data_IF_769024133938
#
_entry.id   IF_769024133938
#
_cell.length_a   1.000
_cell.length_b   1.000
_cell.length_c   1.000
_cell.angle_alpha   90.00
_cell.angle_beta   90.00
_cell.angle_gamma   90.00
#
_symmetry.space_group_name_H-M   'P 1'
#
loop_
_entity.id
_entity.type
_entity.pdbx_description
1 polymer ?
#
# COMPACT_ATOMS: atom_id res chain seq x y z
N UNK A 1 1.14 -20.65 -7.59
CA UNK A 1 1.04 -22.08 -7.38
C UNK A 1 0.15 -22.16 -6.13
N UNK A 2 -1.23 -22.72 -6.97
CA UNK A 2 -2.39 -22.86 -5.93
C UNK A 2 -1.95 -24.11 -4.62
N UNK A 3 -1.92 -23.84 -3.94
CA UNK A 3 -2.08 -24.94 -2.95
C UNK A 3 -3.53 -25.31 -3.11
N UNK A 4 -3.32 -27.16 -3.63
CA UNK A 4 -4.54 -27.34 -3.74
C UNK A 4 -5.23 -27.38 -2.87
N UNK A 5 -6.49 -27.42 -2.67
CA UNK A 5 -7.58 -27.43 -1.38
C UNK A 5 -7.45 -26.20 -0.41
N UNK A 6 -6.28 -25.46 -0.13
CA UNK A 6 -6.34 -24.07 0.62
C UNK A 6 -7.24 -23.04 -0.10
N UNK A 7 -8.45 -22.68 1.15
CA UNK A 7 -9.29 -21.61 0.91
C UNK A 7 -8.62 -20.19 1.37
N UNK A 8 -9.33 -19.14 0.30
CA UNK A 8 -8.30 -18.04 -0.22
C UNK A 8 -7.93 -17.11 1.29
N UNK A 9 -9.20 -18.29 2.38
CA UNK A 9 -9.11 -17.00 3.55
C UNK A 9 -7.36 -18.04 4.09
N UNK A 10 -7.44 -19.01 4.55
CA UNK A 10 -6.19 -19.46 5.05
C UNK A 10 -5.07 -19.08 4.12
N UNK A 11 -4.89 -18.89 2.75
CA UNK A 11 -3.61 -18.41 2.03
C UNK A 11 -3.14 -16.84 2.55
N UNK A 12 -4.75 -16.08 2.40
CA UNK A 12 -4.27 -15.10 2.83
C UNK A 12 -3.83 -14.41 4.33
N UNK A 13 -4.32 -15.41 5.42
CA UNK A 13 -3.59 -15.36 6.52
C UNK A 13 -2.22 -15.68 6.78
N UNK A 14 -2.17 -17.30 6.51
CA UNK A 14 -0.56 -17.40 6.02
C UNK A 14 -0.22 -16.35 5.19
N UNK A 15 -0.41 -15.55 4.17
CA UNK A 15 0.18 -14.22 3.68
C UNK A 15 0.70 -13.12 4.52
N UNK A 16 -0.22 -12.65 5.66
CA UNK A 16 -0.40 -11.85 6.39
C UNK A 16 0.56 -12.11 8.11
N UNK A 17 0.68 -13.96 8.24
CA UNK A 17 1.92 -13.91 9.62
C UNK A 17 2.88 -14.35 9.02
N UNK A 18 3.37 -14.66 7.82
CA UNK A 18 4.46 -15.25 7.11
C UNK A 18 5.12 -14.66 6.26
N UNK A 19 4.77 -13.97 5.18
CA UNK A 19 5.16 -13.36 4.03
C UNK A 19 5.18 -11.92 4.26
N UNK A 20 4.18 -11.31 4.92
CA UNK A 20 4.36 -9.91 5.12
C UNK A 20 5.66 -9.73 6.53
N UNK A 21 5.41 -10.43 7.55
CA UNK A 21 6.80 -9.55 8.31
C UNK A 21 7.99 -9.89 7.40
N UNK A 22 8.53 -11.10 6.81
CA UNK A 22 9.67 -11.36 5.94
C UNK A 22 9.81 -10.38 5.12
N UNK A 23 8.98 -10.12 4.47
CA UNK A 23 8.87 -8.60 3.28
C UNK A 23 9.53 -7.32 4.25
N UNK A 24 8.72 -6.82 4.89
CA UNK A 24 9.22 -5.82 6.11
C UNK A 24 10.13 -5.90 6.86
N UNK A 25 10.73 -7.03 7.26
CA UNK A 25 12.12 -7.41 8.26
C UNK A 25 13.53 -6.64 7.55
N UNK A 26 13.79 -5.66 8.39
CA UNK A 26 14.69 -5.03 7.99
C UNK A 26 15.11 -3.44 7.83
N UNK A 27 13.94 -3.86 6.72
CA UNK A 27 13.46 -2.61 5.86
C UNK A 27 13.01 -1.08 7.29
N UNK A 28 12.68 -0.90 8.37
CA UNK A 28 13.10 -0.09 9.24
C UNK A 28 13.79 0.51 9.41
N UNK A 29 15.42 0.14 9.54
CA UNK A 29 16.22 0.32 9.51
C UNK A 29 17.53 0.87 8.54
N UNK A 30 16.51 0.91 6.91
CA UNK A 30 17.02 0.92 5.83
C UNK A 30 16.03 2.54 5.50
N UNK A 31 17.12 3.52 4.82
CA UNK A 31 16.34 4.68 3.48
C UNK A 31 15.35 3.88 2.87
N UNK A 32 14.70 4.20 2.48
CA UNK A 32 14.09 3.68 1.08
C UNK A 32 13.23 4.90 0.42
N UNK A 33 13.41 4.87 -0.56
CA UNK A 33 13.52 5.48 -1.97
C UNK A 33 11.77 5.45 -2.46
N UNK A 34 11.32 6.13 -2.89
CA UNK A 34 10.00 5.94 -3.43
C UNK A 34 9.46 4.64 -4.56
N UNK A 35 10.69 4.61 -4.92
CA UNK A 35 11.06 3.37 -6.23
C UNK A 35 10.99 2.03 -5.93
N UNK A 36 11.34 2.07 -4.84
CA UNK A 36 11.70 0.96 -4.01
C UNK A 36 10.57 0.36 -3.61
N UNK A 37 9.93 1.54 -2.99
CA UNK A 37 8.34 1.68 -2.01
C UNK A 37 7.37 0.85 -3.20
N UNK A 38 7.60 1.07 -4.41
CA UNK A 38 6.45 1.18 -5.67
C UNK A 38 6.80 -0.44 -6.04
N UNK A 39 8.67 -0.71 -5.83
CA UNK A 39 8.77 -2.71 -5.87
C UNK A 39 8.03 -3.12 -5.03
N UNK A 40 8.26 -2.69 -3.72
CA UNK A 40 7.97 -3.45 -2.68
C UNK A 40 6.72 -4.12 -2.77
N UNK A 41 5.63 -3.06 -3.05
CA UNK A 41 4.16 -3.15 -3.23
C UNK A 41 3.72 -3.79 -4.41
N UNK A 42 4.59 -3.69 -5.66
CA UNK A 42 4.28 -4.65 -6.92
C UNK A 42 4.74 -6.53 -6.10
N UNK A 43 5.99 -6.69 -5.45
CA UNK A 43 6.03 -7.63 -5.01
C UNK A 43 4.99 -8.57 -3.98
N UNK A 44 4.46 -7.51 -2.98
CA UNK A 44 3.62 -7.78 -2.70
C UNK A 44 2.24 -8.42 -3.23
N UNK A 45 1.71 -7.56 -4.50
CA UNK A 45 0.93 -7.75 -5.15
C UNK A 45 0.85 -9.28 -5.73
N UNK A 46 1.96 -9.53 -6.37
CA UNK A 46 2.57 -10.62 -7.24
C UNK A 46 2.35 -12.01 -5.99
N UNK A 47 3.06 -11.63 -4.92
CA UNK A 47 3.10 -12.82 -4.02
C UNK A 47 1.35 -13.72 -4.04
N UNK A 48 0.64 -12.47 -3.81
CA UNK A 48 -0.96 -12.82 -3.72
C UNK A 48 -1.84 -13.32 -4.70
N UNK A 49 -1.06 -12.29 -6.00
CA UNK A 49 -1.99 -13.06 -6.78
C UNK A 49 -1.92 -14.31 -7.25
N UNK A 50 0.03 -15.11 -7.14
CA UNK A 50 0.48 -16.18 -7.61
C UNK A 50 0.03 -16.79 -6.57
N UNK A 51 -0.26 -16.79 -5.06
CA UNK A 51 -1.32 -17.86 -4.29
C UNK A 51 -2.63 -18.17 -4.80
N UNK A 52 -3.18 -16.79 -5.36
CA UNK A 52 -4.65 -17.33 -6.04
C UNK A 52 -4.84 -17.43 -7.57
N UNK A 53 -3.67 -17.88 -7.75
CA UNK A 53 -3.68 -18.38 -9.02
C UNK A 53 -3.84 -17.06 -10.24
N UNK A 54 -4.04 -15.69 -9.80
CA UNK A 54 -4.47 -14.50 -10.69
C UNK A 54 -3.22 -14.48 -11.49
N UNK A 55 -3.66 -13.49 -12.31
CA UNK A 55 -2.67 -13.07 -13.62
C UNK A 55 -1.73 -12.04 -13.05
N UNK A 56 -0.65 -11.75 -13.67
CA UNK A 56 0.16 -10.56 -13.27
C UNK A 56 -0.35 -9.30 -13.57
N UNK A 57 -1.26 -9.33 -14.30
CA UNK A 57 -2.06 -8.12 -15.19
C UNK A 57 -2.99 -7.67 -13.94
N UNK A 58 -3.17 -7.59 -13.44
CA UNK A 58 -4.35 -7.76 -12.35
C UNK A 58 -4.41 -6.53 -11.25
N UNK A 59 -4.97 -5.44 -11.14
CA UNK A 59 -5.01 -4.09 -10.13
C UNK A 59 -4.93 -4.96 -8.74
N UNK A 60 -3.58 -4.41 -8.26
CA UNK A 60 -3.43 -5.59 -6.97
C UNK A 60 -4.21 -4.66 -5.67
N UNK A 61 -4.79 -3.12 -5.56
CA UNK A 61 -5.24 -2.30 -4.66
C UNK A 61 -6.48 -2.64 -4.40
N UNK A 62 -7.60 -3.06 -5.11
CA UNK A 62 -8.75 -3.83 -5.26
C UNK A 62 -9.04 -5.26 -4.30
N UNK A 63 -7.95 -5.60 -4.80
CA UNK A 63 -7.61 -7.28 -4.69
C UNK A 63 -7.17 -7.52 -3.19
N UNK A 64 -5.97 -6.47 -2.61
CA UNK A 64 -5.94 -5.94 -1.51
C UNK A 64 -6.61 -5.75 -0.56
N UNK A 65 -7.39 -4.59 -0.89
CA UNK A 65 -8.52 -3.87 -0.42
C UNK A 65 -9.21 -5.28 -0.07
N UNK A 66 -10.04 -6.09 -0.93
CA UNK A 66 -11.06 -7.01 -0.68
C UNK A 66 -10.87 -8.66 0.34
N UNK A 67 -9.57 -8.84 0.61
CA UNK A 67 -8.24 -9.83 1.13
C UNK A 67 -7.52 -8.91 2.40
N UNK A 68 -8.21 -7.65 3.17
CA UNK A 68 -8.17 -6.58 4.07
C UNK A 68 -6.61 -7.28 4.54
N UNK A 69 -5.68 -6.84 3.66
CA UNK A 69 -4.22 -6.97 3.45
C UNK A 69 -3.79 -5.31 3.30
N UNK A 70 -2.88 -4.95 4.59
CA UNK A 70 -2.75 -3.48 4.30
C UNK A 70 -1.37 -3.24 3.29
N UNK A 71 -1.51 -2.29 3.26
CA UNK A 71 -0.48 -2.39 1.76
C UNK A 71 0.94 -1.59 2.38
N UNK A 72 1.66 -2.19 1.38
CA UNK A 72 3.38 -2.16 2.22
C UNK A 72 3.94 -0.79 3.10
N UNK A 73 3.65 0.28 2.75
CA UNK A 73 3.71 1.65 3.36
C UNK A 73 3.57 1.41 4.68
N UNK A 74 2.47 1.30 4.46
CA UNK A 74 1.22 1.25 6.33
C UNK A 74 1.83 1.02 7.05
N UNK A 75 2.50 -0.22 6.94
CA UNK A 75 3.06 -1.56 7.75
C UNK A 75 4.50 -0.84 7.75
N UNK A 76 5.10 -0.15 7.30
CA UNK A 76 6.47 0.01 7.12
C UNK A 76 6.17 1.03 8.15
N UNK A 77 5.88 1.91 7.79
CA UNK A 77 5.52 3.12 8.32
C UNK A 77 5.07 2.71 10.12
N UNK A 78 4.18 2.28 10.31
CA UNK A 78 3.20 1.60 11.68
C UNK A 78 4.55 0.89 12.28
N UNK A 79 5.78 0.16 11.62
CA UNK A 79 6.92 -0.65 12.14
C UNK A 79 8.02 0.43 12.34
N UNK A 80 7.89 1.67 11.68
CA UNK A 80 9.22 2.48 11.94
C UNK A 80 8.95 3.83 13.18
N UNK A 81 7.69 3.96 13.34
CA UNK A 81 7.00 4.19 14.63
C UNK A 81 7.24 3.26 15.77
N UNK A 82 6.62 2.58 15.64
CA UNK A 82 7.19 1.23 16.90
C UNK A 82 8.76 1.11 16.74
N UNK A 83 9.86 0.94 16.10
CA UNK A 83 10.61 0.94 16.34
C UNK A 83 11.70 2.31 17.03
N UNK A 84 11.02 3.24 16.74
CA UNK A 84 11.47 4.64 17.09
C UNK A 84 11.11 4.83 18.69
N UNK A 85 10.18 4.49 18.69
CA UNK A 85 9.54 4.32 20.08
C UNK A 85 10.29 3.39 20.89
N UNK A 86 10.26 2.38 20.82
CA UNK A 86 10.94 1.09 21.28
C UNK A 86 12.67 1.76 21.61
N UNK A 87 13.34 2.00 20.74
CA UNK A 87 14.59 2.51 20.92
C UNK A 87 14.56 3.38 22.21
N UNK A 88 13.88 4.73 23.03
CA UNK A 88 13.42 5.14 23.50
C UNK A 88 13.31 4.98 25.37
N UNK A 89 12.73 3.28 25.15
CA UNK A 89 12.13 2.52 26.14
C UNK A 89 13.46 1.62 26.85
N UNK A 90 14.44 1.35 25.71
CA UNK A 90 15.30 0.83 26.18
C UNK A 90 16.39 1.58 26.46
N UNK A 91 17.22 0.95 27.32
CA UNK A 91 18.70 1.68 27.22
C UNK A 91 19.95 0.70 26.19
N UNK A 92 20.32 1.84 25.40
CA UNK A 92 21.30 1.57 24.14
C UNK A 92 21.96 2.58 23.75
N UNK A 93 22.96 2.00 23.57
CA UNK A 93 23.82 2.97 22.44
C UNK A 93 22.88 3.93 21.25
N UNK A 94 21.92 3.02 20.60
CA UNK A 94 20.55 3.37 19.85
C UNK A 94 19.81 4.65 20.39
N UNK A 95 19.83 4.42 21.75
CA UNK A 95 19.17 5.40 22.83
C UNK A 95 19.71 6.74 22.60
N UNK A 96 21.26 6.65 23.21
CA UNK A 96 21.93 7.81 23.27
C UNK A 96 22.02 8.87 21.99
N UNK A 97 22.07 8.11 20.55
CA UNK A 97 22.59 8.58 19.33
C UNK A 97 21.38 9.09 18.99
N UNK A 98 19.86 8.13 19.08
CA UNK A 98 18.46 8.87 18.97
C UNK A 98 18.26 9.93 19.46
N UNK A 99 18.38 10.71 20.87
CA UNK A 99 18.40 11.18 22.08
C UNK A 99 19.23 12.55 21.34
N UNK A 100 21.15 12.30 20.95
CA UNK A 100 21.37 13.11 20.60
C UNK A 100 21.18 13.96 19.16
N UNK A 101 20.25 13.07 17.99
CA UNK A 101 19.84 13.43 17.01
C UNK A 101 18.25 14.40 17.01
N UNK A 102 17.52 13.61 18.57
CA UNK A 102 16.78 14.65 18.76
C UNK A 102 16.61 15.88 19.74
N UNK A 103 17.74 16.20 20.48
CA UNK A 103 18.63 17.64 20.91
C UNK A 103 18.54 18.50 19.57
N UNK A 104 19.28 17.49 18.83
CA UNK A 104 20.15 19.01 17.40
C UNK A 104 19.23 18.85 16.35
N UNK A 105 17.89 18.43 16.69
CA UNK A 105 16.40 18.55 15.67
C UNK A 105 15.70 20.12 16.73
N UNK A 106 15.65 19.78 17.83
CA UNK A 106 15.24 20.91 19.03
C UNK A 106 15.46 22.03 18.80
N UNK A 107 17.17 21.72 19.42
CA UNK A 107 18.04 23.23 19.04
C UNK A 107 17.71 23.58 17.06
N UNK A 108 18.25 23.10 16.60
CA UNK A 108 18.59 23.68 15.29
C UNK A 108 17.58 23.42 14.12
N UNK A 109 15.79 22.70 14.36
CA UNK A 109 15.51 22.28 13.13
C UNK A 109 15.44 21.49 11.80
N UNK A 110 17.08 20.85 12.33
CA UNK A 110 17.75 20.53 11.23
C UNK A 110 17.72 19.04 11.65
N UNK A 111 17.18 17.65 10.54
CA UNK A 111 17.15 16.42 10.71
C UNK A 111 18.69 16.15 9.53
N UNK A 112 19.03 14.62 10.38
CA UNK A 112 19.86 14.12 9.25
C UNK A 112 19.01 13.54 8.41
N UNK A 113 19.45 13.26 6.81
CA UNK A 113 18.69 12.73 5.78
C UNK A 113 18.97 11.16 6.46
N UNK A 114 18.47 10.28 6.20
CA UNK A 114 18.15 8.85 6.33
C UNK A 114 17.98 8.21 7.24
N UNK A 115 18.28 9.69 8.78
CA UNK A 115 18.05 8.74 9.75
C UNK A 115 16.96 7.95 10.05
N UNK A 116 16.45 7.65 11.03
CA UNK A 116 15.62 6.84 11.94
C UNK A 116 14.21 8.43 12.37
N UNK A 117 15.33 9.69 12.93
CA UNK A 117 14.40 10.53 13.18
C UNK A 117 13.79 11.47 11.86
N UNK A 118 14.73 11.60 10.92
CA UNK A 118 13.97 12.25 9.57
C UNK A 118 12.99 11.51 8.81
N UNK A 119 12.83 10.00 8.91
CA UNK A 119 11.88 9.08 8.30
C UNK A 119 10.59 9.42 9.47
N UNK A 120 10.35 9.72 10.79
CA UNK A 120 9.61 10.11 11.33
C UNK A 120 8.97 11.34 11.27
N UNK A 121 9.83 12.60 11.15
CA UNK A 121 9.43 13.50 10.57
C UNK A 121 8.69 14.31 9.36
N UNK A 122 9.66 13.27 8.58
CA UNK A 122 8.92 13.15 6.91
C UNK A 122 7.62 12.26 6.57
N UNK A 123 7.28 11.80 7.66
CA UNK A 123 6.10 11.13 7.81
C UNK A 123 4.96 11.89 8.35
N UNK A 124 5.60 13.29 8.67
CA UNK A 124 4.29 14.27 9.13
C UNK A 124 4.33 14.20 11.08
N UNK A 125 4.68 13.00 11.34
CA UNK A 125 5.04 12.48 12.54
C UNK A 125 5.63 13.73 13.75
N UNK A 126 4.93 14.17 15.44
CA UNK A 126 6.10 14.93 16.26
C UNK A 126 6.89 13.79 16.49
N UNK A 127 8.19 14.02 16.63
CA UNK A 127 9.26 13.20 17.50
C UNK A 127 9.32 12.89 18.34
N UNK A 128 9.43 14.02 19.39
CA UNK A 128 8.78 14.38 20.79
C UNK A 128 7.78 13.47 21.39
N UNK A 129 6.52 13.90 20.53
CA UNK A 129 5.36 12.82 20.80
C UNK A 129 5.51 11.44 21.35
N UNK A 130 6.20 10.99 19.81
CA UNK A 130 6.51 9.85 19.83
C UNK A 130 7.42 8.87 20.55
N UNK A 131 8.11 9.57 20.97
CA UNK A 131 9.76 9.14 21.76
C UNK A 131 9.12 9.28 23.23
N UNK A 132 8.15 10.11 23.65
CA UNK A 132 7.81 10.32 24.90
C UNK A 132 6.32 9.23 25.23
N UNK A 133 6.09 9.65 24.54
CA UNK A 133 3.77 9.37 24.72
C UNK A 133 3.57 8.63 23.32
N UNK A 134 3.55 6.63 23.85
CA UNK A 134 3.63 5.99 22.51
C UNK A 134 2.24 6.11 22.59
N UNK A 135 1.09 6.23 21.31
CA UNK A 135 -0.21 5.77 21.25
C UNK A 135 -0.22 4.75 20.35
N UNK A 136 -0.29 3.63 20.56
CA UNK A 136 -0.59 2.42 19.43
C UNK A 136 -1.27 3.18 18.61
N UNK A 137 -0.20 3.07 17.89
CA UNK A 137 -1.22 3.02 15.98
C UNK A 137 -1.56 2.04 15.32
N UNK A 138 -3.41 2.95 15.67
CA UNK A 138 -4.30 1.34 15.37
C UNK A 138 -3.92 0.93 13.51
N UNK A 139 -4.34 0.10 13.30
CA UNK A 139 -4.09 -0.66 12.16
C UNK A 139 -5.15 -0.12 11.21
N UNK A 140 -4.98 0.14 10.48
CA UNK A 140 -5.85 1.10 9.52
C UNK A 140 -6.68 0.39 9.00
N UNK A 141 -7.57 0.14 9.21
CA UNK A 141 -9.34 -0.23 8.40
C UNK A 141 -9.11 -0.22 7.47
N UNK A 142 -8.83 -1.01 6.39
CA UNK A 142 -9.49 -0.57 4.93
C UNK A 142 -11.00 -0.71 4.64
N UNK A 143 -11.68 0.25 5.15
CA UNK A 143 -13.20 0.21 5.27
C UNK A 143 -13.16 1.35 4.01
N UNK A 144 -13.04 1.43 2.77
CA UNK A 144 -13.74 2.02 2.03
C UNK A 144 -14.56 0.72 1.08
N UNK A 145 -15.79 1.03 1.92
CA UNK A 145 -16.64 -0.16 1.02
C UNK A 145 -17.13 0.48 -0.73
N UNK A 146 -16.07 0.13 -1.31
CA UNK A 146 -16.64 0.17 -2.73
C UNK A 146 -16.75 -0.78 -3.19
N UNK A 147 -18.24 -0.79 -4.39
CA UNK A 147 -19.08 -2.17 -4.41
C UNK A 147 -18.38 -3.25 -5.28
N UNK A 148 -16.99 -2.56 -5.56
CA UNK A 148 -16.15 -3.36 -6.85
C UNK A 148 -15.38 -4.50 -5.65
N UNK A 149 -15.02 -3.86 -4.61
CA UNK A 149 -14.10 -4.23 -3.63
C UNK A 149 -15.18 -5.46 -2.68
N UNK A 150 -16.18 -4.93 -2.57
CA UNK A 150 -17.46 -6.16 -2.02
C UNK A 150 -17.87 -7.47 -3.01
N UNK A 151 -17.68 -6.93 -4.19
CA UNK A 151 -18.30 -7.98 -5.18
C UNK A 151 -16.62 -9.08 -5.19
N UNK A 152 -16.06 -8.25 -5.44
CA UNK A 152 -14.22 -9.50 -5.43
C UNK A 152 -14.46 -10.27 -3.75
N UNK A 153 -14.80 -9.95 -2.57
CA UNK A 153 -15.01 -9.93 -1.73
C UNK A 153 -15.95 -11.41 -1.55
N UNK A 154 -17.06 -11.08 -1.84
CA UNK A 154 -18.01 -12.41 -2.52
C UNK A 154 -17.29 -13.40 -3.43
N UNK A 155 -17.10 -13.03 -4.16
CA UNK A 155 -16.49 -14.17 -4.85
C UNK A 155 -15.32 -15.22 -5.01
N UNK A 156 -14.43 -14.24 -4.38
CA UNK A 156 -13.22 -14.92 -3.22
C UNK A 156 -13.84 -16.09 -2.09
N UNK A 157 -14.52 -15.39 -1.58
CA UNK A 157 -14.96 -16.85 -0.51
C UNK A 157 -15.94 -17.71 -0.92
N UNK A 158 -16.25 -17.98 -1.86
CA UNK A 158 -17.24 -18.74 -2.59
C UNK A 158 -16.34 -20.03 -2.83
N UNK A 159 -16.93 -21.31 -2.40
CA UNK A 159 -16.16 -22.83 -2.30
C UNK A 159 -15.81 -22.78 -4.04
N UNK A 160 -16.55 -22.57 -4.71
CA UNK A 160 -15.90 -22.35 -5.94
C UNK A 160 -14.77 -21.53 -6.52
N UNK A 161 -14.05 -20.84 -6.25
CA UNK A 161 -13.55 -20.38 -6.58
C UNK A 161 -12.14 -21.04 -6.22
N UNK A 162 -11.63 -21.91 -5.67
CA UNK A 162 -10.96 -22.85 -5.53
C UNK A 162 -10.28 -24.07 -6.72
N UNK A 163 -11.68 -23.73 -7.58
CA UNK A 163 -11.36 -24.82 -9.22
C UNK A 163 -11.16 -23.87 -9.78
N UNK A 164 -10.19 -23.97 -10.83
CA UNK A 164 -9.65 -23.26 -11.86
C UNK A 164 -10.63 -23.40 -13.02
N UNK A 165 -10.61 -22.17 -13.23
CA UNK A 165 -11.66 -21.83 -14.63
C UNK A 165 -12.78 -21.93 -13.89
N UNK A 166 -13.00 -21.93 -13.06
CA UNK A 166 -14.81 -21.78 -12.38
C UNK A 166 -15.37 -20.32 -12.96
N UNK A 167 -16.56 -20.38 -12.82
CA UNK A 167 -17.45 -18.54 -13.52
C UNK A 167 -17.03 -18.05 -12.43
N UNK A 168 -16.89 -18.04 -11.14
CA UNK A 168 -16.39 -17.45 -9.98
C UNK A 168 -14.72 -16.68 -10.20
N UNK A 169 -13.68 -17.82 -10.84
CA UNK A 169 -12.65 -17.22 -10.59
C UNK A 169 -12.39 -16.60 -11.96
N UNK A 170 -13.10 -16.64 -13.46
CA UNK A 170 -13.13 -15.99 -14.46
C UNK A 170 -13.82 -14.75 -14.33
N UNK A 171 -14.73 -14.40 -13.17
CA UNK A 171 -15.40 -13.47 -13.29
C UNK A 171 -14.61 -12.20 -12.31
N UNK A 172 -13.66 -12.64 -11.27
CA UNK A 172 -12.64 -12.03 -10.47
C UNK A 172 -11.58 -12.07 -11.37
N UNK A 173 -11.53 -12.95 -12.42
CA UNK A 173 -9.91 -12.39 -13.16
C UNK A 173 -10.80 -11.43 -14.39
N UNK A 174 -11.75 -11.32 -14.69
CA UNK A 174 -12.08 -10.56 -15.64
C UNK A 174 -12.07 -9.09 -15.02
N UNK A 175 -12.69 -8.90 -13.77
CA UNK A 175 -13.12 -7.36 -13.13
C UNK A 175 -11.60 -7.20 -12.75
N UNK A 176 -10.50 -7.77 -12.21
CA UNK A 176 -9.30 -7.40 -11.93
C UNK A 176 -8.46 -7.02 -13.04
N UNK A 177 -8.99 -7.39 -14.11
CA UNK A 177 -8.14 -7.17 -15.39
C UNK A 177 -8.87 -6.11 -16.28
N UNK A 178 -10.15 -5.90 -16.42
CA UNK A 178 -10.80 -4.71 -16.73
C UNK A 178 -10.49 -3.40 -16.52
N UNK A 179 -10.22 -3.70 -15.16
CA UNK A 179 -9.85 -2.22 -14.49
C UNK A 179 -8.49 -1.55 -15.34
N UNK A 180 -7.35 -2.31 -15.58
CA UNK A 180 -6.41 -1.99 -16.30
C UNK A 180 -6.22 -1.45 -17.44
N UNK A 181 -6.98 -2.36 -18.15
CA UNK A 181 -7.51 -1.50 -19.87
C UNK A 181 -8.04 -0.56 -19.57
N UNK A 182 -9.38 -0.10 -18.65
CA UNK A 182 -10.07 0.96 -18.70
C UNK A 182 -9.25 2.03 -17.81
N UNK A 183 -8.27 2.17 -17.23
CA UNK A 183 -7.41 3.02 -16.47
C UNK A 183 -6.36 4.32 -17.53
N UNK A 184 -6.17 3.20 -18.50
CA UNK A 184 -5.32 3.76 -19.54
C UNK A 184 -5.81 4.54 -20.67
N UNK A 185 -7.37 4.10 -20.57
CA UNK A 185 -8.31 4.73 -22.14
C UNK A 185 -9.26 6.31 -21.48
N UNK A 186 -9.26 5.80 -20.15
CA UNK A 186 -10.39 6.95 -19.59
C UNK A 186 -9.05 7.92 -19.59
N UNK A 187 -7.70 7.76 -19.35
CA UNK A 187 -6.47 9.25 -18.90
C UNK A 187 -6.34 9.47 -20.64
N UNK A 188 -6.51 8.48 -21.47
CA UNK A 188 -6.49 9.36 -22.95
C UNK A 188 -7.52 9.88 -22.93
N UNK A 189 -8.79 9.71 -22.84
CA UNK A 189 -10.01 10.35 -22.91
C UNK A 189 -9.69 11.67 -22.24
N UNK A 190 -9.24 12.16 -21.12
CA UNK A 190 -9.19 13.20 -20.21
C UNK A 190 -7.93 13.75 -21.22
N UNK A 191 -6.73 14.17 -21.63
CA UNK A 191 -6.29 14.32 -22.59
C UNK A 191 -6.64 14.82 -23.52
N UNK A 192 -7.62 14.13 -24.52
CA UNK A 192 -8.29 14.22 -25.48
C UNK A 192 -9.53 14.90 -25.35
N UNK A 193 -10.27 14.88 -24.60
CA UNK A 193 -11.20 16.19 -24.86
C UNK A 193 -10.85 17.64 -24.19
N UNK A 194 -9.95 18.10 -23.88
CA UNK A 194 -9.30 19.56 -23.52
C UNK A 194 -8.76 20.10 -25.61
N UNK A 195 -8.13 19.11 -26.13
CA UNK A 195 -8.24 19.19 -27.51
C UNK A 195 -9.60 19.52 -28.21
N UNK A 196 -10.50 18.31 -28.08
CA UNK A 196 -11.71 18.26 -28.72
C UNK A 196 -12.67 19.63 -28.22
N UNK A 197 -12.32 20.22 -27.06
CA UNK A 197 -12.88 21.29 -26.49
C UNK A 197 -12.50 22.53 -27.25
N UNK A 198 -11.41 22.76 -27.45
CA UNK A 198 -10.35 23.74 -28.07
C UNK A 198 -10.79 24.22 -29.41
N UNK A 199 -11.11 23.07 -30.16
CA UNK A 199 -11.80 22.96 -31.61
C UNK A 199 -13.51 23.60 -31.49
N UNK A 200 -13.82 23.46 -30.89
CA UNK A 200 -15.32 24.30 -30.70
C UNK A 200 -15.80 25.46 -29.72
N UNK A 201 -14.75 26.27 -29.83
CA UNK A 201 -14.76 27.49 -29.46
C UNK A 201 -15.58 28.29 -31.02
N UNK A 202 -16.52 28.56 -31.21
CA UNK A 202 -17.70 28.99 -31.91
C UNK A 202 -17.00 30.76 -33.00
N UNK A 203 -16.93 30.73 -34.14
CA UNK A 203 -16.68 31.41 -34.38
C UNK A 203 -17.59 32.91 -34.58
N UNK A 204 -18.54 33.11 -33.91
CA UNK A 204 -19.30 34.51 -34.00
C UNK A 204 -19.15 35.54 -33.07
N UNK A 205 -18.18 35.60 -33.04
CA UNK A 205 -17.69 37.18 -32.62
C UNK A 205 -16.70 38.25 -33.27
N UNK A 206 -17.52 38.58 -34.71
CA UNK A 206 -16.65 39.78 -35.59
C UNK A 206 -17.82 40.31 -35.92
N UNK A 207 -18.19 41.29 -35.75
CA UNK A 207 -18.79 42.76 -36.98
C UNK A 207 -19.96 43.54 -36.06
N UNK A 208 -19.03 44.48 -35.06
CA UNK A 208 -19.62 45.38 -34.88
C UNK A 208 -18.81 46.70 -35.50
#
# INVERSE_FOLDING_TARGET
>A
MLYPGATPDVQTYLFKCICQPTLTYGLECMSSTAIQMRRLESVQGRLIKQSLGLSKLSHNTALLKALNIEKFEDILNRNVLSLYNRIFKVESPARRLMQHLLSRFICYGKTVSGTLLDRVVSMGESPTKRALNYQHVPKISVTNNDGLVDSIKHLLFTDNFTKPYSPEHLLVHLLTTALYYITPLYVLLLFIYPILSGFYSSPYDFYM
#
